data_IF_182472096670
#
_entry.id   IF_182472096670
#
_cell.length_a   1.000
_cell.length_b   1.000
_cell.length_c   1.000
_cell.angle_alpha   90.00
_cell.angle_beta   90.00
_cell.angle_gamma   90.00
#
_symmetry.space_group_name_H-M   'P 1'
#
loop_
_entity.id
_entity.type
_entity.pdbx_description
1 polymer ?
#
# COMPACT_ATOMS: atom_id res chain seq x y z
N UNK A 1 -23.30 0.02 -18.37
CA UNK A 1 -22.05 0.43 -17.96
C UNK A 1 -20.98 -0.15 -16.77
N UNK A 2 -20.21 -1.46 -17.20
CA UNK A 2 -19.51 -1.83 -15.63
C UNK A 2 -18.06 -1.24 -15.97
N UNK A 3 -17.41 -0.53 -15.20
CA UNK A 3 -16.15 -0.87 -14.76
C UNK A 3 -15.43 -1.47 -13.59
N UNK A 4 -14.79 -2.70 -14.16
CA UNK A 4 -14.17 -3.39 -12.86
C UNK A 4 -13.15 -2.50 -12.04
N UNK A 5 -13.24 -3.02 -11.24
CA UNK A 5 -11.64 -2.61 -10.08
C UNK A 5 -11.69 -3.83 -9.91
N UNK A 6 -10.33 -4.13 -9.60
CA UNK A 6 -9.26 -4.84 -9.30
C UNK A 6 -9.08 -4.54 -8.06
N UNK A 7 -10.26 -4.40 -7.13
CA UNK A 7 -9.22 -4.02 -5.95
C UNK A 7 -10.83 -5.36 -4.79
N UNK A 8 -10.02 -6.44 -5.16
CA UNK A 8 -11.35 -7.02 -3.78
C UNK A 8 -11.08 -6.92 -2.68
N UNK A 9 -11.89 -6.14 -1.86
CA UNK A 9 -12.13 -6.20 -0.66
C UNK A 9 -13.21 -7.19 -0.23
N UNK A 10 -13.10 -8.39 -0.46
CA UNK A 10 -13.75 -9.40 0.55
C UNK A 10 -13.03 -9.34 1.89
N UNK A 11 -14.11 -9.08 2.72
CA UNK A 11 -13.99 -9.31 4.19
C UNK A 11 -12.48 -10.08 4.50
N UNK A 12 -11.68 -8.90 5.34
CA UNK A 12 -10.79 -9.42 6.01
C UNK A 12 -9.60 -10.21 5.38
N UNK A 13 -9.38 -10.41 4.37
CA UNK A 13 -8.59 -11.51 3.38
C UNK A 13 -8.24 -11.10 1.79
N UNK A 14 -7.12 -10.03 2.18
CA UNK A 14 -7.53 -9.35 0.96
C UNK A 14 -5.99 -10.07 0.39
N UNK A 15 -6.38 -11.04 -0.53
CA UNK A 15 -5.34 -11.60 -1.43
C UNK A 15 -5.53 -10.74 -3.12
N UNK A 16 -3.86 -10.55 -3.02
CA UNK A 16 -3.51 -9.77 -4.29
C UNK A 16 -3.89 -11.38 -5.52
N UNK A 17 -4.74 -10.88 -6.50
CA UNK A 17 -4.94 -11.87 -7.98
C UNK A 17 -3.51 -11.91 -8.65
N UNK A 18 -3.61 -12.71 -9.59
CA UNK A 18 -2.71 -13.26 -10.01
C UNK A 18 -2.90 -12.41 -11.36
N UNK A 19 -2.02 -12.33 -12.35
CA UNK A 19 -2.44 -11.79 -13.89
C UNK A 19 -3.30 -12.72 -14.53
N UNK A 20 -3.25 -14.30 -14.29
CA UNK A 20 -4.17 -14.75 -14.90
C UNK A 20 -5.28 -14.68 -14.38
N UNK A 21 -5.46 -14.47 -13.04
CA UNK A 21 -6.82 -14.53 -12.52
C UNK A 21 -7.26 -13.52 -12.73
N UNK A 22 -6.78 -12.25 -12.81
CA UNK A 22 -7.36 -10.89 -13.60
C UNK A 22 -7.88 -10.82 -15.25
N UNK A 23 -6.99 -11.79 -16.16
CA UNK A 23 -7.88 -11.71 -17.07
C UNK A 23 -8.68 -12.66 -17.22
N UNK A 24 -8.80 -14.35 -16.81
CA UNK A 24 -9.82 -14.95 -16.56
C UNK A 24 -11.24 -14.47 -15.98
N UNK A 25 -10.94 -13.10 -14.99
CA UNK A 25 -12.37 -12.45 -14.62
C UNK A 25 -12.86 -11.83 -15.43
N UNK A 26 -12.20 -10.99 -16.42
CA UNK A 26 -13.00 -9.69 -17.08
C UNK A 26 -13.02 -10.97 -18.29
N UNK A 27 -12.62 -12.16 -18.76
CA UNK A 27 -12.91 -13.11 -20.28
C UNK A 27 -14.58 -13.32 -19.49
N UNK A 28 -14.66 -13.92 -17.62
CA UNK A 28 -16.04 -14.49 -17.44
C UNK A 28 -16.98 -13.62 -17.30
N UNK A 29 -16.38 -12.03 -16.57
CA UNK A 29 -17.92 -11.17 -17.32
C UNK A 29 -17.98 -11.06 -18.63
N UNK A 30 -16.91 -10.66 -19.74
CA UNK A 30 -17.22 -10.78 -21.00
C UNK A 30 -18.43 -11.88 -21.61
N UNK A 31 -17.89 -12.83 -20.75
CA UNK A 31 -19.14 -14.36 -21.61
C UNK A 31 -20.52 -14.55 -20.86
N UNK A 32 -20.53 -13.64 -19.86
CA UNK A 32 -21.87 -13.42 -19.20
C UNK A 32 -22.47 -12.35 -19.59
N UNK A 33 -22.06 -11.69 -21.09
CA UNK A 33 -22.72 -10.74 -21.74
C UNK A 33 -22.17 -9.46 -21.01
N UNK A 34 -21.31 -8.79 -19.90
CA UNK A 34 -21.30 -7.94 -19.14
C UNK A 34 -20.20 -6.92 -20.06
N UNK A 35 -20.85 -5.95 -20.23
CA UNK A 35 -19.74 -5.07 -21.13
C UNK A 35 -19.06 -4.41 -20.20
N UNK A 36 -17.35 -4.88 -19.96
CA UNK A 36 -16.61 -4.41 -19.23
C UNK A 36 -15.87 -2.68 -20.66
N UNK A 37 -15.60 -2.10 -19.95
CA UNK A 37 -15.67 -0.37 -20.45
C UNK A 37 -13.84 -0.30 -20.06
N UNK A 38 -13.49 -1.11 -18.97
CA UNK A 38 -12.38 -0.29 -18.49
C UNK A 38 -11.70 -1.25 -17.21
N UNK A 39 -10.38 -1.72 -16.84
CA UNK A 39 -9.96 -2.26 -16.11
C UNK A 39 -9.23 -1.49 -15.15
N UNK A 40 -9.14 -1.21 -13.59
CA UNK A 40 -8.58 -0.78 -13.12
C UNK A 40 -7.30 -1.11 -12.14
N UNK A 41 -6.15 -1.55 -12.40
CA UNK A 41 -4.69 -1.95 -11.31
C UNK A 41 -5.24 -1.34 -9.58
N UNK A 42 -5.53 -1.51 -8.49
CA UNK A 42 -5.27 -0.79 -7.66
C UNK A 42 -5.00 -1.94 -6.29
N UNK A 43 -4.50 -1.39 -5.28
CA UNK A 43 -4.36 -2.59 -4.06
C UNK A 43 -5.21 -3.77 -4.04
N UNK A 44 -4.75 -4.46 -2.57
CA UNK A 44 -4.23 -4.33 -1.91
C UNK A 44 -2.83 -4.40 -1.80
N UNK A 45 -2.39 -2.91 -1.29
CA UNK A 45 -1.07 -2.29 -1.39
C UNK A 45 -1.15 -1.82 -2.96
N UNK A 46 0.08 -1.17 -2.96
CA UNK A 46 0.63 -0.17 -4.09
C UNK A 46 0.86 -1.28 -5.02
N UNK A 47 0.53 -0.95 -6.96
CA UNK A 47 0.77 -1.43 -7.96
C UNK A 47 2.26 -1.64 -8.09
N UNK A 48 2.79 -0.61 -7.54
CA UNK A 48 3.99 -0.29 -7.76
C UNK A 48 5.11 -0.98 -7.22
N UNK A 49 4.54 -1.68 -5.92
CA UNK A 49 5.71 -2.22 -4.93
C UNK A 49 5.69 -3.37 -5.70
N UNK A 50 5.24 -4.02 -6.50
CA UNK A 50 5.08 -4.97 -7.94
C UNK A 50 4.78 -4.64 -9.25
N UNK A 51 5.93 -4.02 -9.83
CA UNK A 51 5.70 -3.61 -10.96
C UNK A 51 5.58 -4.40 -12.00
N UNK A 52 6.54 -5.45 -11.83
CA UNK A 52 6.75 -6.34 -13.00
C UNK A 52 5.48 -7.45 -13.47
N UNK A 53 4.79 -7.81 -12.04
CA UNK A 53 3.04 -8.33 -12.15
C UNK A 53 1.98 -7.46 -12.68
N UNK A 54 2.04 -5.77 -12.62
CA UNK A 54 1.50 -4.61 -12.73
C UNK A 54 1.95 -4.37 -14.65
N UNK A 55 2.29 -5.12 -14.90
CA UNK A 55 3.17 -4.14 -16.45
C UNK A 55 2.73 -5.52 -17.17
N UNK A 56 2.66 -7.09 -16.31
CA UNK A 56 2.23 -8.14 -17.22
C UNK A 56 0.95 -8.41 -17.27
N UNK A 57 0.26 -8.10 -16.08
CA UNK A 57 -1.80 -7.78 -15.89
C UNK A 57 -1.95 -6.77 -17.00
N UNK A 58 -1.21 -5.81 -16.80
CA UNK A 58 -2.03 -4.48 -18.37
C UNK A 58 -1.17 -5.12 -19.51
N UNK A 59 -0.09 -5.65 -20.02
CA UNK A 59 0.20 -6.02 -21.12
C UNK A 59 -0.74 -7.46 -22.02
N UNK A 60 -1.21 -8.34 -20.40
CA UNK A 60 -1.63 -9.61 -21.01
C UNK A 60 -3.14 -9.07 -21.29
N UNK A 61 -4.26 -8.41 -20.75
CA UNK A 61 -5.61 -7.18 -21.15
C UNK A 61 -5.18 -6.59 -22.04
N UNK A 62 -4.47 -5.62 -22.17
CA UNK A 62 -4.18 -4.95 -23.50
C UNK A 62 -3.81 -5.76 -24.97
N UNK A 63 -3.32 -7.06 -24.62
CA UNK A 63 -3.29 -7.82 -25.81
C UNK A 63 -4.69 -8.57 -26.42
N UNK A 64 -5.43 -8.98 -25.19
CA UNK A 64 -6.61 -9.64 -24.94
C UNK A 64 -7.78 -8.71 -25.69
N UNK A 65 -7.48 -7.64 -25.07
CA UNK A 65 -8.85 -6.93 -24.89
C UNK A 65 -8.38 -5.65 -25.29
N UNK A 66 -8.04 -5.10 -26.64
CA UNK A 66 -7.28 -3.81 -26.97
C UNK A 66 -8.15 -2.82 -26.88
N UNK A 67 -9.50 -2.37 -26.61
CA UNK A 67 -10.61 -1.65 -26.75
C UNK A 67 -10.64 -1.12 -24.99
N UNK A 68 -10.15 -2.12 -24.11
CA UNK A 68 -10.58 -1.80 -22.91
C UNK A 68 -9.67 -0.57 -22.45
N UNK A 69 -9.91 0.16 -21.50
CA UNK A 69 -9.52 1.56 -21.01
C UNK A 69 -8.70 0.77 -19.78
N UNK A 70 -7.22 0.91 -19.90
CA UNK A 70 -6.50 0.38 -18.76
C UNK A 70 -5.74 1.80 -17.78
N UNK A 71 -5.93 1.29 -16.42
CA UNK A 71 -5.65 1.89 -15.14
C UNK A 71 -5.23 1.47 -14.27
N UNK A 72 -4.39 2.51 -13.65
CA UNK A 72 -3.67 1.88 -12.64
C UNK A 72 -4.16 3.29 -11.37
N UNK A 73 -3.65 2.82 -10.14
CA UNK A 73 -3.96 3.36 -8.99
C UNK A 73 -2.96 2.89 -8.03
N UNK A 74 -2.13 4.06 -7.69
CA UNK A 74 -1.12 4.58 -6.81
C UNK A 74 -0.42 5.60 -6.22
N UNK A 75 0.60 5.53 -5.09
CA UNK A 75 0.70 6.71 -4.40
C UNK A 75 1.75 7.18 -4.84
N UNK A 76 2.44 6.48 -6.32
CA UNK A 76 3.54 7.20 -7.02
C UNK A 76 4.70 6.77 -6.86
N UNK A 77 4.68 6.20 -5.61
CA UNK A 77 6.32 6.19 -4.89
C UNK A 77 7.06 5.16 -5.88
N UNK A 78 8.14 5.42 -6.31
CA UNK A 78 9.10 4.62 -7.27
C UNK A 78 8.33 4.62 -8.89
N UNK A 79 7.32 5.16 -9.13
CA UNK A 79 6.64 5.00 -10.41
C UNK A 79 7.03 5.74 -11.66
N UNK A 80 7.65 6.75 -11.16
CA UNK A 80 8.16 7.52 -12.28
C UNK A 80 8.94 6.97 -12.92
N UNK A 81 10.14 6.22 -13.38
CA UNK A 81 11.05 5.43 -14.16
C UNK A 81 10.16 4.46 -14.98
N UNK A 82 9.19 4.09 -14.65
CA UNK A 82 8.08 2.82 -14.83
C UNK A 82 6.63 3.28 -15.99
N UNK A 83 6.25 4.81 -15.97
CA UNK A 83 5.74 5.22 -16.99
C UNK A 83 5.43 4.96 -17.94
N UNK A 84 7.05 4.76 -19.06
CA UNK A 84 6.69 4.82 -20.07
C UNK A 84 6.64 3.03 -20.54
N UNK A 85 7.13 2.04 -19.73
CA UNK A 85 6.73 0.60 -19.40
C UNK A 85 5.28 0.42 -19.24
N UNK A 86 4.68 1.03 -18.09
CA UNK A 86 3.34 1.39 -18.22
C UNK A 86 2.76 1.37 -19.22
N UNK A 87 2.81 2.47 -19.91
CA UNK A 87 2.13 3.30 -21.28
C UNK A 87 2.06 2.30 -22.37
N UNK A 88 3.43 1.57 -22.22
CA UNK A 88 3.95 0.48 -24.07
C UNK A 88 2.67 -0.61 -23.30
N UNK A 89 2.54 -0.77 -22.29
CA UNK A 89 1.99 -2.46 -22.19
C UNK A 89 0.32 -1.74 -22.11
N UNK A 90 0.17 -0.85 -22.07
CA UNK A 90 -1.33 0.14 -22.76
C UNK A 90 -2.20 0.11 -21.88
N UNK A 91 -1.48 1.00 -20.39
CA UNK A 91 -2.36 2.26 -19.67
C UNK A 91 -2.26 2.94 -19.91
N UNK A 92 -3.72 3.31 -20.19
CA UNK A 92 -4.29 4.99 -20.73
C UNK A 92 -4.46 6.04 -19.55
N UNK A 93 -4.55 5.22 -18.60
CA UNK A 93 -4.77 6.47 -17.16
C UNK A 93 -3.95 6.10 -16.02
N UNK A 94 -4.38 7.24 -14.92
CA UNK A 94 -3.13 6.84 -13.85
C UNK A 94 -3.57 7.41 -12.93
N UNK A 95 -4.40 7.05 -12.19
CA UNK A 95 -4.78 7.45 -10.69
C UNK A 95 -3.83 7.75 -9.78
N UNK A 96 -3.00 9.09 -8.93
CA UNK A 96 -2.30 9.39 -8.60
C UNK A 96 -2.72 9.57 -7.09
N UNK A 97 -2.48 9.33 -5.80
CA UNK A 97 -2.80 9.46 -4.74
C UNK A 97 -2.21 10.17 -3.79
N UNK A 98 -2.53 11.60 -4.00
CA UNK A 98 -1.69 12.53 -3.22
C UNK A 98 -2.43 13.57 -2.30
N UNK A 99 -1.67 13.02 -0.87
CA UNK A 99 -2.77 13.38 0.27
C UNK A 99 -2.12 14.47 0.99
N UNK A 100 -0.81 14.94 0.57
CA UNK A 100 0.37 16.09 0.45
C UNK A 100 1.28 16.64 -0.38
N UNK A 101 0.94 17.58 -0.59
CA UNK A 101 2.46 18.23 -1.45
C UNK A 101 3.52 19.18 -0.88
N UNK A 102 3.63 19.18 0.65
CA UNK A 102 4.82 19.31 1.21
C UNK A 102 5.06 18.31 2.11
N UNK A 103 6.42 17.94 2.22
CA UNK A 103 6.81 16.77 3.48
C UNK A 103 6.43 16.97 5.09
N UNK A 104 6.34 18.14 5.40
CA UNK A 104 5.58 18.33 6.88
C UNK A 104 4.45 18.00 6.92
N UNK A 105 3.59 18.21 5.85
CA UNK A 105 2.12 17.71 5.92
C UNK A 105 1.83 16.28 5.82
N UNK A 106 2.89 15.45 4.40
CA UNK A 106 3.08 13.61 5.04
C UNK A 106 3.55 13.13 6.10
N UNK A 107 4.38 14.29 6.70
CA UNK A 107 5.06 13.17 7.92
C UNK A 107 3.82 13.30 9.28
N UNK A 108 2.84 14.27 8.71
CA UNK A 108 2.33 14.10 9.85
C UNK A 108 0.48 13.52 9.26
N UNK A 109 0.47 12.69 8.48
CA UNK A 109 -0.44 11.56 7.87
C UNK A 109 0.36 10.33 7.36
N UNK A 110 1.23 10.33 6.90
CA UNK A 110 2.19 8.94 7.19
C UNK A 110 2.84 8.74 8.46
N UNK A 111 2.40 7.97 9.17
CA UNK A 111 3.30 7.13 9.99
C UNK A 111 3.99 6.45 9.32
N UNK A 112 4.38 6.20 8.17
CA UNK A 112 5.60 5.39 7.53
C UNK A 112 5.23 5.49 6.20
N UNK A 113 6.24 5.63 5.25
CA UNK A 113 6.80 5.58 4.34
C UNK A 113 8.18 4.64 3.80
N UNK A 114 8.09 3.34 3.05
CA UNK A 114 9.23 2.72 2.48
C UNK A 114 9.28 3.19 1.07
N UNK A 115 10.55 3.96 0.64
CA UNK A 115 10.43 4.10 -0.50
C UNK A 115 11.76 2.96 -0.76
N UNK A 116 11.50 2.23 -1.91
CA UNK A 116 12.59 0.72 -1.94
C UNK A 116 12.19 -0.22 -0.58
N UNK A 117 13.69 -0.69 -0.75
CA UNK A 117 13.83 -1.81 0.25
C UNK A 117 14.36 -1.39 1.80
N UNK A 118 14.99 -0.37 1.55
CA UNK A 118 15.62 0.11 2.57
C UNK A 118 14.85 1.11 3.58
N UNK A 119 14.63 0.80 4.95
CA UNK A 119 14.60 1.93 5.43
C UNK A 119 15.08 3.28 5.87
N UNK A 120 14.78 4.10 5.67
CA UNK A 120 14.88 5.90 5.93
C UNK A 120 13.70 6.07 6.98
N UNK A 121 14.66 7.59 7.28
CA UNK A 121 13.48 8.92 8.32
C UNK A 121 12.63 9.10 7.77
N UNK A 122 11.79 8.90 8.21
CA UNK A 122 10.66 9.24 7.76
C UNK A 122 10.48 10.69 6.89
N UNK A 123 10.64 11.78 7.83
CA UNK A 123 10.64 13.30 6.90
C UNK A 123 11.44 13.13 5.05
N UNK A 124 12.79 11.96 5.18
CA UNK A 124 13.46 11.73 4.26
C UNK A 124 12.48 10.60 2.81
N UNK A 125 11.66 10.38 3.50
CA UNK A 125 11.15 9.13 3.01
C UNK A 125 9.61 9.49 2.32
N UNK A 126 8.63 10.99 2.74
CA UNK A 126 8.28 12.11 2.77
C UNK A 126 8.19 12.83 1.72
N UNK A 127 10.20 13.04 1.40
CA UNK A 127 10.44 13.98 0.63
C UNK A 127 10.41 13.31 -0.77
N UNK A 128 10.93 12.14 -0.49
CA UNK A 128 10.71 11.26 -2.02
C UNK A 128 9.41 11.02 -2.78
N UNK A 129 8.51 10.82 -1.33
CA UNK A 129 7.27 10.51 -1.98
C UNK A 129 6.85 12.00 -2.69
N UNK A 130 7.10 12.84 -2.44
CA UNK A 130 6.22 14.45 -2.83
C UNK A 130 7.17 14.35 -4.53
N UNK A 131 8.31 14.07 -3.89
CA UNK A 131 9.40 14.17 -5.26
C UNK A 131 8.58 13.32 -6.30
N UNK A 132 8.80 11.76 -6.09
CA UNK A 132 8.24 11.15 -7.30
C UNK A 132 6.53 10.96 -8.12
N UNK A 133 6.21 11.56 -6.52
CA UNK A 133 4.44 11.74 -7.25
C UNK A 133 4.81 13.12 -8.12
N UNK A 134 5.29 14.39 -8.13
CA UNK A 134 4.93 15.35 -8.60
C UNK A 134 5.67 14.80 -10.58
N UNK A 135 7.11 13.98 -10.11
CA UNK A 135 7.99 13.41 -11.62
C UNK A 135 6.94 12.66 -12.31
N UNK A 136 6.15 11.53 -11.29
CA UNK A 136 5.25 10.84 -12.12
C UNK A 136 4.00 11.65 -13.15
N UNK A 137 3.72 12.54 -12.40
CA UNK A 137 2.51 13.11 -13.15
C UNK A 137 3.15 13.89 -14.30
N UNK A 138 3.97 14.35 -14.21
CA UNK A 138 5.24 15.03 -15.43
C UNK A 138 5.18 14.23 -16.44
N UNK A 139 5.77 13.14 -16.07
CA UNK A 139 6.17 12.01 -16.87
C UNK A 139 5.02 11.42 -17.66
N UNK A 140 4.00 10.95 -17.51
CA UNK A 140 2.47 11.03 -17.28
C UNK A 140 1.86 11.67 -18.59
N UNK A 141 1.85 12.81 -18.15
CA UNK A 141 1.22 13.90 -19.20
C UNK A 141 1.90 13.92 -20.37
N UNK A 142 3.21 13.97 -20.45
CA UNK A 142 4.28 14.08 -21.74
C UNK A 142 4.03 12.34 -22.31
N UNK A 143 4.14 11.58 -21.93
CA UNK A 143 3.42 10.14 -22.14
C UNK A 143 2.29 10.28 -23.02
N UNK A 144 1.14 10.94 -22.99
CA UNK A 144 -0.28 10.86 -23.23
C UNK A 144 -1.02 10.01 -22.21
N UNK A 145 -0.62 9.55 -21.09
CA UNK A 145 -1.25 9.15 -20.31
C UNK A 145 -2.17 10.17 -19.30
N UNK A 146 -3.75 10.16 -19.27
CA UNK A 146 -4.10 11.10 -18.72
C UNK A 146 -3.79 11.00 -16.92
N UNK A 147 -3.42 11.70 -16.21
CA UNK A 147 -3.50 11.49 -14.66
C UNK A 147 -4.91 11.94 -14.04
N UNK A 148 -4.94 11.99 -13.27
CA UNK A 148 -6.48 11.86 -12.08
C UNK A 148 -5.46 11.47 -11.09
N UNK A 149 -5.77 12.94 -9.67
CA UNK A 149 -5.43 12.98 -8.49
C UNK A 149 -6.58 12.42 -7.73
N UNK A 150 -6.16 11.37 -6.58
CA UNK A 150 -7.83 11.12 -5.40
C UNK A 150 -6.37 12.11 -4.16
N UNK A 151 -7.54 12.69 -3.42
CA UNK A 151 -6.80 13.15 -2.37
C UNK A 151 -7.41 12.69 -1.01
N UNK A 152 -7.27 12.36 0.12
CA UNK A 152 -8.46 11.25 0.90
C UNK A 152 -8.02 13.24 2.01
N UNK A 153 -9.33 13.61 2.27
CA UNK A 153 -9.10 14.82 3.23
C UNK A 153 -8.88 14.14 4.62
N UNK A 154 -7.92 14.55 5.21
CA UNK A 154 -7.81 14.66 7.08
C UNK A 154 -8.01 15.58 7.74
N UNK A 155 -9.24 15.82 8.29
CA UNK A 155 -9.15 16.76 8.99
C UNK A 155 -8.38 17.37 10.15
N UNK A 156 -7.42 18.75 10.35
CA UNK A 156 -6.77 19.25 11.38
C UNK A 156 -5.10 18.69 10.32
N UNK A 157 -4.82 18.16 9.49
CA UNK A 157 -3.78 17.73 8.48
C UNK A 157 -3.61 18.23 7.53
N UNK A 158 -4.50 18.12 6.52
CA UNK A 158 -4.18 18.27 4.59
C UNK A 158 -5.17 19.59 4.12
N UNK A 159 -6.26 19.66 5.07
CA UNK A 159 -7.51 20.22 4.37
C UNK A 159 -6.82 22.01 3.70
N UNK A 160 -5.83 22.35 4.52
CA UNK A 160 -5.39 23.54 3.98
C UNK A 160 -4.94 23.47 2.63
N UNK A 161 -4.06 22.43 2.20
CA UNK A 161 -2.96 22.29 1.26
C UNK A 161 -4.23 21.63 -0.11
N UNK A 162 -5.37 21.14 -0.21
CA UNK A 162 -5.96 20.46 -0.79
C UNK A 162 -6.53 21.86 -2.16
N UNK A 163 -6.64 23.58 -1.95
CA UNK A 163 -6.15 23.71 -2.70
C UNK A 163 -4.92 23.97 -3.76
N UNK A 164 -4.00 24.15 -2.88
CA UNK A 164 -2.19 23.89 -3.76
C UNK A 164 -1.73 22.41 -4.11
N UNK A 165 -2.56 21.24 -3.83
CA UNK A 165 -2.14 20.16 -4.25
C UNK A 165 -3.50 20.00 -5.81
N UNK A 166 -4.28 20.90 -5.64
CA UNK A 166 -4.91 20.63 -7.01
C UNK A 166 -4.35 21.59 -8.08
N UNK A 167 -3.83 22.88 -7.44
CA UNK A 167 -3.03 23.83 -8.35
C UNK A 167 -1.91 22.92 -8.89
N UNK A 168 -0.71 22.52 -8.10
CA UNK A 168 0.40 21.53 -8.49
C UNK A 168 0.31 20.92 -9.59
N UNK A 169 -0.71 20.32 -9.10
CA UNK A 169 -1.04 18.89 -10.26
C UNK A 169 -1.39 19.30 -11.23
N UNK A 170 -2.17 20.41 -11.34
CA UNK A 170 -2.91 20.79 -12.59
C UNK A 170 -1.64 21.61 -13.35
N UNK A 171 -0.58 22.11 -12.66
CA UNK A 171 0.23 22.56 -13.43
C UNK A 171 1.53 21.55 -14.45
N UNK A 172 0.98 20.33 -13.78
CA UNK A 172 1.78 18.86 -13.89
C UNK A 172 1.39 18.03 -15.00
N UNK A 173 0.03 18.83 -15.50
CA UNK A 173 -1.11 18.31 -16.33
C UNK A 173 -1.85 17.09 -15.65
N UNK A 174 -2.39 16.96 -14.62
CA UNK A 174 -3.59 16.55 -13.94
C UNK A 174 -4.74 17.07 -15.15
N UNK A 175 -5.86 15.56 -14.62
CA UNK A 175 -7.09 16.42 -15.68
C UNK A 175 -7.82 16.49 -14.75
N UNK A 176 -7.99 16.02 -13.57
CA UNK A 176 -9.22 16.03 -12.67
C UNK A 176 -8.38 15.63 -11.04
N UNK A 177 -9.68 16.01 -10.46
CA UNK A 177 -9.03 15.64 -8.53
C UNK A 177 -10.61 14.78 -8.63
N UNK A 178 -10.68 14.04 -7.34
CA UNK A 178 -11.58 13.38 -6.51
C UNK A 178 -11.48 13.51 -5.26
N UNK A 179 -11.76 14.09 -3.97
CA UNK A 179 -11.73 14.19 -2.87
C UNK A 179 -12.48 13.10 -2.25
N UNK A 180 -12.09 12.50 -1.62
CA UNK A 180 -12.18 11.44 -0.14
C UNK A 180 -12.08 12.06 0.95
N UNK A 181 -13.55 11.79 1.59
CA UNK A 181 -13.45 12.06 3.31
C UNK A 181 -13.12 10.42 3.69
N UNK A 182 -11.87 11.20 4.83
CA UNK A 182 -11.33 10.28 5.81
C UNK A 182 -12.21 9.07 6.30
N UNK A 183 -12.26 7.87 6.60
CA UNK A 183 -12.93 6.86 6.84
C UNK A 183 -12.48 6.31 7.91
N UNK A 184 -13.02 6.76 9.49
CA UNK A 184 -12.16 5.99 10.68
C UNK A 184 -12.35 4.47 10.45
N UNK A 185 -11.33 3.43 10.59
CA UNK A 185 -11.40 2.39 10.55
C UNK A 185 -12.17 1.98 12.49
N UNK A 186 -12.75 0.80 12.15
CA UNK A 186 -13.37 -0.17 13.90
C UNK A 186 -12.59 0.02 14.50
N UNK A 187 -12.21 0.69 15.26
CA UNK A 187 -11.58 0.25 16.70
C UNK A 187 -10.08 1.31 16.49
N UNK A 188 -10.36 2.06 15.82
CA UNK A 188 -9.28 3.29 15.89
C UNK A 188 -9.26 4.40 16.63
N UNK A 189 -8.84 4.39 17.70
CA UNK A 189 -9.07 5.07 18.64
C UNK A 189 -7.84 6.47 18.68
N UNK A 190 -7.63 6.83 17.16
CA UNK A 190 -6.74 7.97 16.96
C UNK A 190 -7.99 9.05 17.13
N UNK A 191 -7.63 10.45 17.23
CA UNK A 191 -7.80 11.65 16.88
C UNK A 191 -8.61 12.26 15.72
N UNK A 192 -8.44 11.28 14.57
CA UNK A 192 -8.70 11.82 13.57
C UNK A 192 -10.32 11.56 13.31
N UNK A 193 -10.95 12.52 12.79
CA UNK A 193 -12.41 12.00 12.76
C UNK A 193 -13.24 12.43 11.11
N UNK A 194 -14.11 11.80 10.81
CA UNK A 194 -14.25 12.13 9.35
C UNK A 194 -14.66 13.30 9.11
N UNK A 195 -14.53 13.89 8.47
CA UNK A 195 -14.82 15.01 7.18
C UNK A 195 -16.11 15.53 6.96
N UNK A 196 -16.87 16.93 7.82
CA UNK A 196 -18.28 16.99 7.49
C UNK A 196 -18.87 17.31 6.09
N UNK A 197 -19.79 17.44 6.11
CA UNK A 197 -20.18 18.05 4.31
C UNK A 197 -19.89 19.25 4.54
N UNK A 198 -19.71 20.32 4.98
CA UNK A 198 -19.43 21.81 4.84
C UNK A 198 -18.00 21.97 4.49
N UNK A 199 -17.29 20.90 5.39
CA UNK A 199 -16.03 20.78 4.81
C UNK A 199 -15.17 20.47 3.60
N UNK A 200 -15.73 19.35 3.27
CA UNK A 200 -15.83 19.10 1.74
C UNK A 200 -16.28 19.45 0.75
N UNK A 201 -17.37 20.28 1.20
CA UNK A 201 -17.92 21.58 -0.04
C UNK A 201 -16.99 22.58 -0.04
N UNK A 202 -16.37 23.35 1.19
CA UNK A 202 -15.45 23.95 1.25
C UNK A 202 -14.05 23.63 0.14
N UNK A 203 -13.44 22.66 0.25
CA UNK A 203 -12.08 21.97 -0.23
C UNK A 203 -12.54 21.88 -1.65
N UNK A 204 -13.57 20.99 -1.74
CA UNK A 204 -14.02 20.96 -3.06
C UNK A 204 -14.59 22.03 -3.94
N UNK A 205 -14.70 23.15 -3.34
CA UNK A 205 -14.84 24.74 -4.46
C UNK A 205 -13.53 25.73 -4.52
N UNK A 206 -12.84 24.77 -3.43
CA UNK A 206 -11.17 25.99 -3.64
C UNK A 206 -10.50 24.75 -4.53
N UNK A 207 -10.32 23.32 -4.31
CA UNK A 207 -10.23 22.79 -5.63
C UNK A 207 -10.58 22.63 -6.94
N UNK A 208 -11.29 22.94 -6.93
CA UNK A 208 -12.30 23.14 -8.84
C UNK A 208 -12.12 24.24 -8.80
N UNK A 209 -11.06 25.58 -8.66
CA UNK A 209 -10.55 26.51 -9.02
C UNK A 209 -9.39 26.24 -10.13
N UNK A 210 -8.86 25.04 -9.92
CA UNK A 210 -7.45 24.91 -10.58
C UNK A 210 -8.06 23.12 -11.48
N UNK A 211 -8.82 22.17 -11.00
CA UNK A 211 -8.51 21.30 -11.80
C UNK A 211 -10.37 20.50 -11.27
N UNK A 212 -10.52 20.24 -12.49
CA UNK A 212 -12.38 19.97 -12.39
C UNK A 212 -12.46 18.63 -11.32
N UNK A 213 -13.35 18.68 -9.81
CA UNK A 213 -13.40 18.26 -9.37
C UNK A 213 -14.61 16.83 -9.87
N UNK A 214 -14.05 15.59 -9.60
CA UNK A 214 -15.11 14.61 -10.10
C UNK A 214 -15.62 13.92 -8.11
N UNK A 215 -16.80 13.88 -8.62
CA UNK A 215 -17.72 13.20 -7.85
C UNK A 215 -17.36 11.82 -7.37
N UNK A 216 -17.33 11.02 -6.16
CA UNK A 216 -17.36 10.07 -5.76
C UNK A 216 -17.53 9.02 -7.00
N UNK A 217 -17.01 8.49 -7.44
CA UNK A 217 -17.48 6.98 -8.82
C UNK A 217 -18.88 6.85 -8.31
N UNK A 218 -19.96 6.95 -9.17
CA UNK A 218 -21.29 6.56 -8.40
C UNK A 218 -21.28 5.06 -8.83
N UNK A 219 -21.45 4.42 -8.39
CA UNK A 219 -21.07 2.92 -8.87
C UNK A 219 -22.19 2.68 -9.23
N UNK A 220 -22.15 2.02 -10.79
CA UNK A 220 -22.87 0.82 -11.64
C UNK A 220 -22.42 -0.51 -10.86
N UNK A 221 -22.83 -0.84 -9.83
CA UNK A 221 -23.15 -1.85 -9.62
C UNK A 221 -21.77 -2.74 -9.38
N UNK A 222 -20.70 -1.83 -8.74
CA UNK A 222 -19.07 -2.45 -8.72
C UNK A 222 -19.08 -2.43 -7.42
N UNK A 223 -18.79 -3.28 -6.03
CA UNK A 223 -18.02 -2.67 -4.77
C UNK A 223 -17.16 -1.98 -4.73
N UNK A 224 -17.45 -1.01 -4.53
CA UNK A 224 -16.25 -0.01 -4.47
C UNK A 224 -15.30 -0.14 -2.93
N UNK A 225 -14.20 -0.74 -3.65
CA UNK A 225 -13.40 -1.09 -2.69
C UNK A 225 -12.83 0.66 -2.22
N UNK A 226 -12.92 0.98 -0.75
CA UNK A 226 -12.24 1.70 -0.24
C UNK A 226 -10.69 1.75 -0.54
N UNK A 227 -10.25 2.87 -1.20
CA UNK A 227 -8.61 2.78 -1.56
C UNK A 227 -8.26 2.53 -0.09
N UNK A 228 -7.05 1.44 -0.06
CA UNK A 228 -6.70 1.20 0.72
C UNK A 228 -5.46 2.14 1.49
N UNK A 229 -6.02 2.85 2.59
CA UNK A 229 -5.41 4.01 3.13
C UNK A 229 -3.95 3.37 3.50
N UNK A 230 -2.76 3.54 3.47
CA UNK A 230 -1.89 2.95 3.15
C UNK A 230 -1.36 1.49 3.71
N UNK A 231 -0.70 0.49 2.98
CA UNK A 231 -1.17 -0.84 3.72
C UNK A 231 -0.50 -0.78 5.23
N UNK A 232 -1.60 -1.16 5.63
CA UNK A 232 -1.81 -1.08 7.10
C UNK A 232 -0.91 -2.52 7.90
N UNK A 233 0.18 -1.45 8.47
CA UNK A 233 0.83 -2.37 8.61
C UNK A 233 0.07 -3.73 9.42
N UNK A 234 1.05 -5.13 9.67
CA UNK A 234 -0.01 -6.01 10.58
C UNK A 234 0.50 -5.37 11.86
N UNK A 235 -0.26 -5.55 12.66
CA UNK A 235 -0.29 -5.01 14.02
C UNK A 235 -0.55 -6.19 15.10
N UNK A 236 -0.17 -5.89 16.27
CA UNK A 236 -0.78 -7.28 17.34
C UNK A 236 -2.23 -7.37 17.50
N UNK A 237 -2.87 -8.60 17.42
CA UNK A 237 -4.02 -8.83 17.21
C UNK A 237 -4.03 -10.30 18.55
N UNK A 238 -5.63 -10.39 18.89
CA UNK A 238 -5.83 -11.71 19.50
C UNK A 238 -5.45 -12.74 19.54
N UNK A 239 -4.52 -13.18 20.64
CA UNK A 239 -3.66 -14.63 20.45
C UNK A 239 -2.44 -14.58 19.61
N UNK A 240 -1.99 -13.28 18.65
CA UNK A 240 -1.07 -13.28 17.77
C UNK A 240 -0.21 -11.38 18.41
N UNK A 241 0.49 -11.46 19.26
CA UNK A 241 1.54 -10.43 19.91
C UNK A 241 2.77 -10.07 19.55
N UNK A 242 2.85 -11.08 19.11
CA UNK A 242 4.66 -10.89 18.67
C UNK A 242 4.93 -11.09 17.33
N UNK A 243 6.29 -10.52 17.02
CA UNK A 243 7.34 -10.15 15.67
C UNK A 243 8.52 -11.50 15.58
N UNK A 244 8.69 -12.27 14.75
CA UNK A 244 9.93 -12.77 14.05
C UNK A 244 10.69 -11.79 13.56
N UNK A 245 11.86 -12.42 13.62
CA UNK A 245 12.94 -11.66 13.11
C UNK A 245 14.02 -12.74 12.74
N UNK A 246 14.10 -12.94 11.12
CA UNK A 246 15.66 -13.62 10.63
C UNK A 246 16.73 -12.66 10.47
N UNK A 247 17.84 -12.45 11.20
CA UNK A 247 19.03 -12.46 11.34
C UNK A 247 19.89 -12.97 11.75
N UNK A 248 21.08 -12.57 11.07
CA UNK A 248 22.74 -13.01 11.15
C UNK A 248 23.17 -12.32 12.39
N UNK A 249 22.89 -10.88 12.45
CA UNK A 249 23.94 -9.95 12.62
C UNK A 249 23.35 -10.56 14.54
N UNK A 250 22.20 -10.33 14.44
CA UNK A 250 21.25 -9.89 15.95
C UNK A 250 21.24 -8.54 16.09
N UNK A 251 21.31 -7.50 14.87
CA UNK A 251 21.02 -6.25 14.89
C UNK A 251 20.54 -5.69 13.95
N UNK A 252 20.47 -6.24 12.78
CA UNK A 252 20.09 -6.14 11.52
C UNK A 252 18.75 -7.01 11.01
N UNK A 253 18.08 -6.22 9.70
CA UNK A 253 17.19 -7.60 9.59
C UNK A 253 18.25 -8.19 8.18
N UNK A 254 18.97 -9.10 8.11
CA UNK A 254 19.86 -9.33 7.18
C UNK A 254 19.90 -10.57 6.65
N UNK A 255 19.09 -11.25 7.27
CA UNK A 255 19.01 -12.95 6.80
C UNK A 255 18.09 -13.65 6.44
N UNK A 256 18.10 -14.07 4.66
CA UNK A 256 17.13 -14.63 3.85
C UNK A 256 15.89 -15.91 4.70
N UNK A 257 14.53 -15.87 4.55
CA UNK A 257 13.93 -17.02 5.71
C UNK A 257 14.37 -18.26 5.30
N UNK A 258 15.13 -18.62 4.09
CA UNK A 258 15.73 -20.19 4.12
C UNK A 258 16.62 -20.91 4.66
N UNK A 259 17.64 -19.64 5.19
CA UNK A 259 19.45 -19.64 5.85
C UNK A 259 19.01 -19.82 7.58
N UNK A 260 17.79 -19.05 7.23
CA UNK A 260 17.59 -18.87 9.00
C UNK A 260 17.64 -20.18 9.52
N UNK A 261 18.39 -20.71 10.75
CA UNK A 261 18.32 -21.16 11.56
C UNK A 261 18.08 -21.17 12.94
N UNK A 262 17.66 -19.79 13.56
CA UNK A 262 17.13 -19.38 14.55
C UNK A 262 16.29 -18.57 13.54
N UNK A 263 15.33 -17.68 14.95
CA UNK A 263 14.44 -16.83 15.07
C UNK A 263 14.45 -16.11 15.88
N UNK A 264 14.91 -14.65 15.89
CA UNK A 264 14.54 -13.35 17.17
C UNK A 264 13.03 -13.16 17.31
N UNK A 265 12.37 -13.56 18.77
CA UNK A 265 11.09 -13.39 19.31
C UNK A 265 10.58 -12.27 19.59
N UNK A 266 10.77 -11.08 19.31
CA UNK A 266 9.96 -9.61 19.67
C UNK A 266 8.66 -9.67 19.83
N UNK A 267 8.50 -8.94 20.99
CA UNK A 267 7.36 -8.35 21.76
C UNK A 267 7.20 -7.66 22.91
N UNK A 268 5.97 -7.48 23.38
CA UNK A 268 5.69 -6.19 24.60
C UNK A 268 5.98 -7.51 26.14
N UNK A 269 6.67 -6.97 26.76
CA UNK A 269 7.02 -6.79 28.24
C UNK A 269 5.62 -6.56 28.79
N UNK A 270 6.44 -7.34 30.25
CA UNK A 270 4.54 -6.97 31.02
C UNK A 270 4.27 -5.19 31.52
N UNK A 271 5.84 -4.68 31.12
CA UNK A 271 6.06 -2.91 31.55
C UNK A 271 5.66 -2.32 29.97
N UNK A 272 4.91 -2.81 29.12
CA UNK A 272 4.57 -2.59 27.71
C UNK A 272 5.94 -2.12 27.23
N UNK A 273 7.23 -2.48 27.13
CA UNK A 273 7.72 -1.95 26.48
C UNK A 273 8.11 -3.32 25.25
N UNK A 274 8.48 -2.93 24.40
CA UNK A 274 8.70 -4.08 23.12
C UNK A 274 10.07 -4.32 22.93
N UNK A 275 10.39 -6.01 23.31
CA UNK A 275 11.79 -6.00 23.40
C UNK A 275 12.47 -7.75 22.33
N UNK A 276 13.41 -8.15 22.35
CA UNK A 276 13.94 -9.35 22.22
C UNK A 276 12.96 -10.12 24.09
N UNK A 277 12.14 -11.37 23.39
CA UNK A 277 11.82 -12.21 24.02
C UNK A 277 12.23 -13.59 24.38
N UNK A 278 12.58 -13.82 23.26
CA UNK A 278 13.22 -15.29 23.62
C UNK A 278 13.97 -15.37 21.78
N UNK A 279 14.97 -16.12 21.75
CA UNK A 279 15.34 -17.09 20.88
C UNK A 279 14.37 -18.27 20.09
N UNK A 280 13.72 -18.66 19.08
CA UNK A 280 13.29 -20.23 18.28
C UNK A 280 14.51 -20.96 17.39
N UNK A 281 14.72 -21.54 17.89
CA UNK A 281 14.86 -22.52 16.45
C UNK A 281 14.16 -22.59 14.83
N UNK A 282 14.73 -22.38 14.34
CA UNK A 282 14.18 -22.29 12.83
C UNK A 282 14.04 -23.84 12.47
N UNK A 283 12.91 -24.93 11.46
CA UNK A 283 12.86 -25.89 11.41
C UNK A 283 14.53 -26.42 10.00
N UNK A 284 14.74 -27.31 9.96
CA UNK A 284 16.09 -27.46 9.25
C UNK A 284 15.78 -26.96 7.74
N UNK A 285 16.79 -26.74 7.17
CA UNK A 285 16.55 -26.90 5.26
C UNK A 285 16.70 -27.82 5.21
N UNK A 286 15.85 -28.16 3.56
CA UNK A 286 15.72 -29.27 3.47
C UNK A 286 14.42 -30.53 3.43
N UNK A 287 13.45 -29.89 4.12
CA UNK A 287 12.75 -30.68 4.26
C UNK A 287 11.12 -30.21 3.73
N UNK A 288 11.65 -29.38 2.41
CA UNK A 288 10.17 -29.37 1.34
C UNK A 288 8.91 -28.43 1.89
N UNK A 289 8.01 -28.47 1.53
CA UNK A 289 6.63 -27.52 1.99
C UNK A 289 6.13 -27.96 3.19
N UNK A 290 6.88 -28.90 4.04
CA UNK A 290 6.61 -29.22 5.57
C UNK A 290 7.42 -28.40 6.57
N UNK A 291 8.30 -28.44 5.98
CA UNK A 291 9.31 -27.05 6.52
C UNK A 291 8.58 -25.75 6.95
N UNK A 292 7.74 -25.09 6.04
CA UNK A 292 6.73 -23.86 6.11
C UNK A 292 5.87 -24.03 6.73
N UNK A 293 5.10 -24.89 7.15
CA UNK A 293 4.07 -25.67 8.12
C UNK A 293 4.35 -25.72 9.38
N UNK A 294 5.52 -26.05 9.38
CA UNK A 294 6.00 -26.16 11.12
C UNK A 294 6.50 -25.13 11.93
N UNK A 295 7.43 -23.91 10.87
CA UNK A 295 7.07 -22.74 11.15
C UNK A 295 6.28 -22.15 11.52
N UNK A 296 5.50 -22.48 11.07
CA UNK A 296 3.92 -21.64 11.05
C UNK A 296 3.72 -22.08 12.24
N UNK A 297 3.60 -23.06 13.01
CA UNK A 297 3.38 -23.90 14.21
C UNK A 297 3.67 -23.03 15.34
N UNK A 298 5.19 -22.65 15.15
CA UNK A 298 6.36 -22.33 16.02
C UNK A 298 6.41 -21.16 16.11
N UNK A 299 5.79 -20.07 14.78
CA UNK A 299 5.43 -18.85 14.91
C UNK A 299 4.02 -18.24 15.30
N UNK A 300 3.05 -19.82 15.96
CA UNK A 300 1.82 -19.18 16.03
C UNK A 300 1.10 -18.24 16.75
N UNK A 301 2.03 -17.65 17.83
CA UNK A 301 2.03 -16.61 18.36
C UNK A 301 2.13 -15.14 17.83
N UNK A 302 2.80 -15.42 16.54
CA UNK A 302 3.64 -13.94 15.79
C UNK A 302 2.87 -13.83 14.75
N UNK A 303 2.50 -12.19 14.60
CA UNK A 303 1.43 -11.82 13.78
C UNK A 303 2.33 -11.37 12.62
N UNK A 304 3.54 -11.15 12.76
CA UNK A 304 4.61 -10.60 11.73
C UNK A 304 5.84 -11.32 11.85
N UNK A 305 6.50 -11.66 10.39
CA UNK A 305 8.02 -12.39 10.14
C UNK A 305 8.74 -11.04 9.64
N UNK A 306 9.75 -10.65 10.10
CA UNK A 306 10.80 -9.76 9.22
C UNK A 306 11.65 -10.87 8.82
N UNK A 307 11.80 -10.58 7.43
CA UNK A 307 13.38 -11.58 6.65
C UNK A 307 13.71 -10.31 5.84
N UNK A 308 15.26 -10.39 4.92
CA UNK A 308 15.82 -9.71 4.48
C UNK A 308 15.42 -10.32 3.00
N UNK A 309 15.16 -11.47 2.71
CA UNK A 309 14.48 -11.98 1.60
C UNK A 309 13.66 -13.52 1.78
N UNK A 310 12.60 -13.79 1.36
CA UNK A 310 11.78 -14.91 1.28
C UNK A 310 11.28 -15.53 0.15
N UNK A 311 11.04 -16.70 -0.61
CA UNK A 311 10.52 -17.48 -1.35
C UNK A 311 8.77 -17.53 -1.60
N UNK A 312 8.38 -17.35 -2.82
CA UNK A 312 6.98 -17.19 -2.73
C UNK A 312 6.26 -18.59 -1.64
N UNK A 313 6.68 -19.82 -2.31
CA UNK A 313 6.16 -20.81 -1.12
C UNK A 313 6.50 -20.40 0.78
N UNK A 314 7.09 -20.25 1.11
CA UNK A 314 7.16 -19.70 2.33
C UNK A 314 6.53 -18.54 3.07
N UNK A 315 6.24 -17.47 1.88
CA UNK A 315 5.43 -16.45 1.96
C UNK A 315 3.62 -16.77 1.96
N UNK A 316 3.52 -17.24 0.99
CA UNK A 316 2.15 -18.10 0.95
C UNK A 316 1.45 -18.84 2.18
N UNK A 317 2.45 -19.85 2.34
CA UNK A 317 2.29 -20.78 3.44
C UNK A 317 2.07 -19.65 5.22
N UNK A 318 3.13 -18.99 5.31
CA UNK A 318 2.60 -18.12 6.38
C UNK A 318 1.52 -17.12 6.91
N UNK A 319 1.43 -16.67 5.34
CA UNK A 319 0.44 -15.70 5.00
C UNK A 319 -1.04 -16.59 5.40
N UNK A 320 -1.09 -17.42 4.91
CA UNK A 320 -2.09 -18.16 5.09
C UNK A 320 -2.66 -18.69 6.19
N UNK A 321 -1.61 -18.94 7.19
CA UNK A 321 -1.63 -18.97 8.93
C UNK A 321 -2.07 -17.89 9.51
N UNK A 322 -1.83 -17.08 9.08
CA UNK A 322 -2.03 -15.04 9.05
C UNK A 322 -1.08 -14.57 10.45
N UNK A 323 0.39 -15.36 9.39
CA UNK A 323 1.48 -14.47 9.89
C UNK A 323 2.04 -13.85 8.83
N UNK A 324 1.93 -12.37 8.72
CA UNK A 324 2.58 -11.34 7.23
C UNK A 324 3.75 -11.31 7.51
N UNK A 325 4.64 -12.02 6.02
CA UNK A 325 5.60 -12.33 5.93
C UNK A 325 6.31 -10.83 5.40
N UNK A 326 7.14 -9.92 5.89
CA UNK A 326 7.44 -8.93 5.84
C UNK A 326 8.98 -8.66 5.06
N UNK A 327 9.34 -8.64 3.70
CA UNK A 327 10.73 -8.42 3.51
C UNK A 327 10.74 -7.37 3.73
N UNK A 328 11.94 -7.24 4.45
CA UNK A 328 12.78 -5.67 4.84
C UNK A 328 13.88 -6.02 5.17
N UNK A 329 15.23 -4.78 5.15
CA UNK A 329 16.30 -5.03 5.62
C UNK A 329 16.25 -3.68 6.69
N UNK A 330 17.93 -3.60 7.22
CA UNK A 330 17.93 -2.76 8.62
C UNK A 330 17.87 -3.15 9.94
N UNK A 331 17.62 -1.93 10.64
CA UNK A 331 18.01 -2.35 12.22
C UNK A 331 16.69 -2.83 12.52
N UNK A 332 16.27 -4.02 13.64
CA UNK A 332 15.13 -4.22 14.28
C UNK A 332 14.82 -3.73 14.89
N UNK A 333 15.34 -3.40 15.90
CA UNK A 333 14.45 -2.51 16.76
C UNK A 333 13.42 -1.41 16.02
N UNK A 334 13.92 -1.12 15.29
CA UNK A 334 13.49 0.66 14.44
C UNK A 334 12.08 0.52 13.85
N UNK A 335 12.32 -0.96 13.07
CA UNK A 335 11.50 -1.86 12.30
C UNK A 335 10.47 -2.35 13.29
N UNK A 336 10.82 -2.84 14.11
CA UNK A 336 9.63 -3.70 14.79
C UNK A 336 9.05 -2.69 16.29
N UNK A 337 9.79 -1.53 16.60
CA UNK A 337 9.32 -0.76 17.24
C UNK A 337 8.03 0.25 16.13
N UNK A 338 8.30 0.15 14.90
CA UNK A 338 6.83 0.74 14.06
C UNK A 338 5.79 0.05 13.87
N UNK A 339 5.69 -1.52 14.04
CA UNK A 339 4.55 -2.52 13.86
C UNK A 339 4.21 -2.77 15.28
N UNK A 340 4.42 -1.93 16.68
CA UNK A 340 3.81 -1.87 17.71
C UNK A 340 3.08 -0.39 17.84
N UNK A 341 3.19 0.55 17.04
CA UNK A 341 2.80 1.80 16.55
C UNK A 341 3.60 3.00 17.21
N UNK A 342 4.76 2.58 17.34
CA UNK A 342 6.08 3.90 18.27
C UNK A 342 6.88 4.41 17.14
N UNK A 343 6.27 5.69 17.61
CA UNK A 343 6.83 6.45 16.67
C UNK A 343 6.64 8.08 17.32
N UNK A 344 6.11 7.88 18.30
CA UNK A 344 5.70 8.93 19.10
C UNK A 344 6.39 8.60 20.84
N UNK A 345 7.70 8.98 20.65
CA UNK A 345 7.51 9.35 22.45
C UNK A 345 6.97 10.60 22.62
N UNK A 346 5.93 10.74 23.17
CA UNK A 346 5.61 11.88 23.93
C UNK A 346 6.64 12.11 24.94
N UNK A 347 7.44 13.43 24.88
CA UNK A 347 8.09 14.07 25.66
C UNK A 347 6.79 14.87 26.44
N UNK A 348 6.47 13.88 27.22
CA UNK A 348 6.07 14.57 28.41
C UNK A 348 7.09 14.68 29.61
N UNK A 349 7.05 16.38 30.43
CA UNK A 349 7.32 16.34 31.39
C UNK A 349 9.15 16.79 31.77
N UNK A 350 9.95 17.41 31.76
CA UNK A 350 10.40 17.94 33.24
C UNK A 350 9.95 19.62 32.88
#
# INVERSE_FOLDING_TARGET
>A
MTRIRFAVVSDRRMTAITPDEAVARVEELISRGIRVEGVEIAGPGDPMATPHATIECLARLHRNHPDLELAVVTSGLGAAPLVESLAASGMRRLTLCVDAITTVTAEKIYAWIRPGTRTVPLAKAADILVHDQAATAGICARAGVAVRIATTVYPGFNEHEVEEIALKMAELGAQAITLLPYLPLPGDMGSLVKPDAALMALVSAQAARHLPVLGEPQGGGGEWAVLPQGAVLPGPSSGRTNVAVTSESGMDIDLHLGQASRLLIYGPRADGLVCLLETRPAPSPGTGGSRWQELALILSDCFALLTAAAGDVPRETLNRKGINVLITDGEIEGTVDVLYGGGKKNKKGR
#
